data_IF_186787233203
#
_entry.id   IF_186787233203
#
_cell.length_a   1.000
_cell.length_b   1.000
_cell.length_c   1.000
_cell.angle_alpha   90.00
_cell.angle_beta   90.00
_cell.angle_gamma   90.00
#
_symmetry.space_group_name_H-M   'P 1'
#
loop_
_entity.id
_entity.type
_entity.pdbx_description
1 polymer ?
#
# COMPACT_ATOMS: atom_id res chain seq x y z
N UNK A 1 0.87 28.80 -16.41
CA UNK A 1 1.18 28.57 -14.88
C UNK A 1 0.17 29.03 -13.99
N UNK A 2 -0.32 28.22 -13.64
CA UNK A 2 -1.53 28.05 -12.90
C UNK A 2 -2.13 26.94 -12.86
N UNK A 3 -2.86 26.42 -11.53
CA UNK A 3 -3.01 25.27 -11.19
C UNK A 3 -4.11 24.70 -12.09
N UNK A 4 -4.10 23.60 -12.97
CA UNK A 4 -4.25 22.91 -14.21
C UNK A 4 -5.18 21.42 -13.41
N UNK A 5 -6.57 21.43 -14.02
CA UNK A 5 -7.27 19.96 -13.27
C UNK A 5 -7.51 19.35 -14.93
N UNK A 6 -7.09 17.99 -15.05
CA UNK A 6 -7.50 17.36 -15.72
C UNK A 6 -8.98 16.17 -15.37
N UNK A 7 -9.41 16.00 -16.04
CA UNK A 7 -10.94 15.24 -15.20
C UNK A 7 -11.06 13.82 -16.79
N UNK A 8 -11.27 12.92 -16.22
CA UNK A 8 -11.54 11.84 -17.03
C UNK A 8 -12.85 10.57 -16.46
N UNK A 9 -13.71 10.55 -16.97
CA UNK A 9 -14.42 9.47 -17.00
C UNK A 9 -15.11 9.00 -18.16
N UNK A 10 -15.80 7.67 -17.73
CA UNK A 10 -16.88 7.04 -19.44
C UNK A 10 -17.38 8.07 -20.23
N UNK A 11 -17.78 8.82 -20.41
CA UNK A 11 -18.73 9.19 -20.91
C UNK A 11 -17.99 10.98 -21.28
N UNK A 12 -16.85 11.14 -20.57
CA UNK A 12 -16.26 12.26 -21.11
C UNK A 12 -15.04 12.43 -20.29
N UNK A 13 -14.74 13.86 -21.04
CA UNK A 13 -13.19 14.23 -20.54
C UNK A 13 -13.49 16.17 -20.46
N UNK A 14 -12.67 16.32 -19.59
CA UNK A 14 -12.39 17.77 -18.94
C UNK A 14 -11.16 18.30 -18.73
N UNK A 15 -10.79 19.33 -19.35
CA UNK A 15 -9.63 20.07 -18.77
C UNK A 15 -9.79 21.52 -18.41
N UNK A 16 -9.31 21.79 -17.14
CA UNK A 16 -9.97 23.20 -16.77
C UNK A 16 -8.33 23.77 -16.41
N UNK A 17 -8.37 25.29 -16.31
CA UNK A 17 -7.58 25.55 -15.88
C UNK A 17 -7.77 27.20 -16.26
N UNK A 18 -6.88 28.32 -15.64
CA UNK A 18 -7.12 29.93 -15.75
C UNK A 18 -7.13 30.39 -17.00
N UNK A 19 -7.93 30.46 -17.36
CA UNK A 19 -9.06 31.11 -18.75
C UNK A 19 -9.37 30.38 -19.78
N UNK A 20 -9.42 29.09 -19.66
CA UNK A 20 -10.13 27.84 -20.54
C UNK A 20 -10.55 27.01 -19.40
N UNK A 21 -11.63 26.01 -20.41
CA UNK A 21 -12.55 25.06 -19.38
C UNK A 21 -12.54 24.47 -21.15
N UNK A 22 -12.29 22.78 -21.40
CA UNK A 22 -12.12 22.28 -22.58
C UNK A 22 -13.71 21.20 -22.20
N UNK A 23 -14.53 20.47 -23.24
CA UNK A 23 -14.49 19.21 -23.08
C UNK A 23 -14.37 18.60 -23.99
N UNK A 24 -14.36 17.08 -23.96
CA UNK A 24 -14.60 15.96 -25.18
C UNK A 24 -15.63 14.98 -24.88
N UNK A 25 -16.43 14.71 -25.55
CA UNK A 25 -17.44 13.76 -25.27
C UNK A 25 -17.09 12.64 -26.13
N UNK A 26 -17.65 11.37 -25.78
CA UNK A 26 -17.63 10.04 -26.27
C UNK A 26 -16.22 9.86 -27.51
N UNK A 27 -15.21 10.11 -26.51
CA UNK A 27 -13.52 9.75 -26.94
C UNK A 27 -13.31 8.20 -25.99
N UNK A 28 -12.93 7.27 -27.15
CA UNK A 28 -12.38 6.18 -26.32
C UNK A 28 -10.95 6.21 -25.67
N UNK A 29 -10.07 7.50 -25.96
CA UNK A 29 -8.74 7.47 -25.70
C UNK A 29 -8.50 9.09 -25.59
N UNK A 30 -8.68 9.35 -24.16
CA UNK A 30 -8.29 10.31 -23.27
C UNK A 30 -6.74 10.63 -22.79
N UNK A 31 -6.39 12.21 -23.23
CA UNK A 31 -4.71 12.19 -23.19
C UNK A 31 -4.62 13.72 -22.58
N UNK A 32 -4.29 13.77 -21.41
CA UNK A 32 -4.05 15.33 -20.39
C UNK A 32 -2.44 15.11 -20.58
N UNK A 33 -2.09 16.25 -20.78
CA UNK A 33 -0.58 16.66 -20.25
C UNK A 33 -0.09 18.05 -19.45
N UNK A 34 0.48 17.84 -18.53
CA UNK A 34 0.69 18.78 -17.73
C UNK A 34 2.09 19.85 -17.90
N UNK A 35 2.21 20.32 -18.84
CA UNK A 35 3.79 20.68 -19.35
C UNK A 35 4.28 22.57 -18.64
N UNK A 36 3.12 23.15 -18.22
CA UNK A 36 3.31 24.34 -18.17
C UNK A 36 3.50 24.95 -16.72
N UNK A 37 3.87 24.09 -15.59
CA UNK A 37 3.98 24.36 -14.22
C UNK A 37 2.98 24.89 -13.83
N UNK A 38 2.81 24.39 -12.37
CA UNK A 38 1.70 24.71 -11.80
C UNK A 38 1.48 23.71 -10.80
N UNK A 39 0.82 23.32 -9.88
CA UNK A 39 0.41 22.34 -9.16
C UNK A 39 -0.92 21.25 -9.89
N UNK A 40 -0.81 20.56 -10.88
CA UNK A 40 -1.31 20.38 -11.67
C UNK A 40 -1.94 19.08 -11.24
N UNK A 41 -4.10 18.26 -11.14
CA UNK A 41 -4.27 17.42 -10.54
C UNK A 41 -4.74 16.82 -11.94
N UNK A 42 -4.38 15.46 -12.10
CA UNK A 42 -5.79 14.60 -12.75
C UNK A 42 -6.63 13.44 -11.97
N UNK A 43 -7.70 13.56 -12.15
CA UNK A 43 -8.70 12.78 -11.35
C UNK A 43 -8.80 11.76 -12.97
N UNK A 44 -8.98 10.53 -12.66
CA UNK A 44 -9.43 9.63 -13.50
C UNK A 44 -10.05 8.52 -13.26
N UNK A 45 -11.40 8.41 -13.11
CA UNK A 45 -12.45 7.55 -12.79
C UNK A 45 -12.54 6.11 -13.86
N UNK A 46 -12.60 5.12 -13.49
CA UNK A 46 -12.60 3.67 -14.00
C UNK A 46 -13.69 3.92 -14.80
N UNK A 47 -13.92 2.68 -15.91
CA UNK A 47 -15.05 2.47 -16.90
C UNK A 47 -15.92 1.35 -16.54
N UNK A 48 -16.63 1.26 -17.36
CA UNK A 48 -17.59 -0.19 -16.94
C UNK A 48 -17.00 -1.45 -16.84
N UNK A 49 -17.12 -2.76 -16.15
CA UNK A 49 -16.32 -3.84 -16.11
C UNK A 49 -14.74 -3.33 -15.44
N UNK A 50 -13.80 -4.72 -15.74
CA UNK A 50 -12.65 -4.68 -15.12
C UNK A 50 -11.81 -3.78 -15.52
N UNK A 51 -11.56 -2.80 -14.86
CA UNK A 51 -10.28 -1.68 -15.09
C UNK A 51 -8.86 -1.93 -14.88
N UNK A 52 -7.24 -1.68 -15.60
CA UNK A 52 -5.96 -1.89 -15.01
C UNK A 52 -5.92 -0.06 -14.70
N UNK A 53 -5.54 0.31 -13.56
CA UNK A 53 -4.49 1.51 -13.67
C UNK A 53 -2.86 1.21 -13.41
N UNK A 54 -2.34 1.89 -14.48
CA UNK A 54 -0.87 2.17 -13.55
C UNK A 54 -0.89 4.03 -13.60
N UNK A 55 0.24 3.98 -12.13
CA UNK A 55 1.07 5.39 -11.87
C UNK A 55 2.23 5.24 -12.09
N UNK A 56 2.86 6.07 -12.29
CA UNK A 56 4.41 6.39 -12.46
C UNK A 56 4.42 7.96 -12.32
N UNK A 57 5.64 8.35 -12.15
CA UNK A 57 5.93 9.56 -11.61
C UNK A 57 6.09 10.37 -12.91
N UNK A 58 5.89 9.58 -14.04
CA UNK A 58 6.15 10.77 -14.95
C UNK A 58 4.56 10.75 -15.95
N UNK A 59 3.77 9.45 -15.31
CA UNK A 59 2.63 9.20 -16.36
C UNK A 59 1.88 8.41 -15.36
N UNK A 60 0.23 8.03 -15.83
CA UNK A 60 -0.88 7.15 -15.32
C UNK A 60 -1.56 7.20 -16.54
N UNK A 61 -1.72 5.62 -16.56
CA UNK A 61 -2.83 5.20 -17.26
C UNK A 61 -4.20 4.27 -16.91
N UNK A 62 -5.00 4.09 -17.56
CA UNK A 62 -6.35 3.42 -16.59
C UNK A 62 -6.81 2.96 -18.37
N UNK A 63 -7.07 1.51 -18.32
CA UNK A 63 -7.50 0.95 -19.25
C UNK A 63 -8.37 -0.05 -19.03
N UNK A 64 -9.27 0.51 -19.75
CA UNK A 64 -10.20 -1.04 -19.68
C UNK A 64 -11.81 -1.14 -20.25
N UNK A 65 -12.28 -1.84 -20.93
CA UNK A 65 -13.79 -1.81 -21.69
C UNK A 65 -13.76 -1.78 -23.22
N UNK A 66 -12.24 -1.31 -23.47
CA UNK A 66 -12.02 -0.51 -24.77
C UNK A 66 -11.90 1.08 -24.66
N UNK A 67 -11.78 1.82 -23.41
CA UNK A 67 -11.32 2.70 -23.40
C UNK A 67 -10.39 2.72 -22.73
N UNK A 68 -9.18 4.15 -23.25
CA UNK A 68 -7.92 4.38 -22.55
C UNK A 68 -7.87 5.78 -22.09
N UNK A 69 -7.55 6.28 -21.03
CA UNK A 69 -7.06 7.50 -20.49
C UNK A 69 -5.30 7.82 -20.20
N UNK A 70 -4.77 8.45 -20.40
CA UNK A 70 -3.37 8.89 -20.26
C UNK A 70 -3.15 10.41 -19.45
N UNK A 71 -2.58 10.41 -18.76
CA UNK A 71 -2.12 11.97 -17.90
C UNK A 71 -0.86 11.76 -17.42
N UNK A 72 0.18 12.52 -18.35
CA UNK A 72 1.27 12.76 -18.34
C UNK A 72 1.95 14.07 -17.44
N UNK A 73 2.58 13.77 -16.75
CA UNK A 73 3.16 15.34 -15.68
C UNK A 73 2.50 15.90 -15.06
N UNK A 74 1.40 15.52 -14.43
CA UNK A 74 0.67 15.69 -13.30
C UNK A 74 1.34 15.73 -11.77
N UNK A 75 1.32 16.55 -11.15
CA UNK A 75 1.55 16.36 -9.74
C UNK A 75 1.03 15.71 -8.80
N UNK A 76 -0.42 15.54 -8.96
CA UNK A 76 -1.85 15.16 -8.16
C UNK A 76 -2.24 14.45 -9.02
N UNK A 77 -2.53 12.99 -8.28
CA UNK A 77 -3.29 11.84 -9.39
C UNK A 77 -4.06 11.25 -8.48
N UNK A 78 -4.98 11.49 -8.63
CA UNK A 78 -6.54 10.47 -8.23
C UNK A 78 -6.95 9.75 -9.14
N UNK A 79 -6.61 8.40 -9.00
CA UNK A 79 -7.54 7.17 -9.65
C UNK A 79 -8.18 6.76 -8.89
N UNK A 80 -9.90 6.68 -9.31
CA UNK A 80 -10.96 6.26 -8.70
C UNK A 80 -11.72 4.93 -9.44
N UNK A 81 -11.75 3.91 -8.86
CA UNK A 81 -12.69 2.46 -9.13
C UNK A 81 -14.11 2.54 -8.77
N UNK A 82 -15.11 3.10 -9.24
CA UNK A 82 -16.30 3.61 -8.72
C UNK A 82 -17.46 3.09 -9.43
N UNK A 83 -17.24 2.60 -11.25
CA UNK A 83 -17.76 2.16 -11.59
C UNK A 83 -18.46 0.28 -11.83
N UNK A 84 -17.52 -0.15 -11.03
CA UNK A 84 -17.50 -1.51 -10.38
C UNK A 84 -17.07 -2.73 -11.26
N UNK A 85 -16.65 -3.65 -11.24
CA UNK A 85 -15.59 -4.37 -11.70
C UNK A 85 -14.87 -5.23 -10.88
N UNK A 86 -13.67 -5.61 -11.20
CA UNK A 86 -12.54 -6.26 -10.46
C UNK A 86 -11.99 -5.68 -10.77
N UNK A 87 -11.43 -4.67 -10.29
CA UNK A 87 -10.30 -3.21 -10.75
C UNK A 87 -8.58 -3.76 -10.33
N UNK A 88 -7.59 -3.28 -11.14
CA UNK A 88 -6.63 -3.41 -10.38
C UNK A 88 -5.39 -1.68 -10.41
N UNK A 89 -4.98 -1.76 -9.28
CA UNK A 89 -4.12 -0.33 -9.70
C UNK A 89 -2.87 -1.10 -9.30
N UNK A 90 -1.86 -0.32 -10.07
CA UNK A 90 -0.32 -0.98 -9.75
C UNK A 90 0.12 1.07 -9.43
N UNK A 91 0.99 1.09 -8.58
CA UNK A 91 1.79 2.50 -8.08
C UNK A 91 3.49 1.88 -8.51
N UNK A 92 3.80 3.15 -8.82
CA UNK A 92 5.82 2.90 -8.95
C UNK A 92 6.01 4.09 -8.39
N UNK A 93 6.75 4.11 -7.30
CA UNK A 93 7.95 4.89 -7.05
C UNK A 93 9.41 5.41 -7.50
N UNK A 94 9.72 6.35 -7.11
CA UNK A 94 11.39 6.98 -7.30
C UNK A 94 12.20 5.73 -7.03
N UNK A 95 12.07 5.01 -5.72
CA UNK A 95 13.12 4.18 -5.27
C UNK A 95 14.07 4.91 -4.16
N UNK A 96 13.47 6.03 -3.22
CA UNK A 96 14.31 7.46 -2.70
C UNK A 96 13.44 7.19 -1.27
N UNK A 97 14.52 7.79 -0.90
CA UNK A 97 13.92 7.97 0.87
C UNK A 97 13.11 8.76 1.15
N UNK A 98 12.12 9.70 0.38
CA UNK A 98 11.31 10.82 -0.20
C UNK A 98 9.88 9.87 -0.01
N UNK A 99 9.83 8.69 -1.19
CA UNK A 99 8.83 7.86 -1.08
C UNK A 99 8.36 7.45 0.31
N UNK A 100 6.79 7.64 0.46
CA UNK A 100 5.76 6.92 1.96
C UNK A 100 4.80 6.55 0.92
N UNK A 101 4.18 5.19 1.56
CA UNK A 101 2.76 5.14 1.30
C UNK A 101 2.19 5.46 2.58
N UNK A 102 0.86 5.22 2.13
CA UNK A 102 -0.15 5.05 3.31
C UNK A 102 -1.53 4.12 2.52
N UNK A 103 -2.37 3.67 3.70
CA UNK A 103 -3.05 2.78 3.48
C UNK A 103 -4.37 2.90 3.75
N UNK A 104 -5.72 2.65 3.19
CA UNK A 104 -6.97 3.16 3.66
C UNK A 104 -7.71 1.39 3.69
N UNK A 105 -8.87 1.65 4.22
CA UNK A 105 -9.82 0.63 3.97
C UNK A 105 -9.83 0.02 2.24
N UNK A 106 -10.25 1.05 1.57
CA UNK A 106 -10.03 0.80 0.36
C UNK A 106 -9.37 1.69 -0.95
N UNK A 107 -8.04 2.38 -0.07
CA UNK A 107 -7.74 2.87 -1.08
C UNK A 107 -5.61 3.03 -0.31
N UNK A 108 -4.92 3.38 -1.22
CA UNK A 108 -3.57 3.48 -1.14
C UNK A 108 -3.34 5.01 -1.90
N UNK A 109 -2.61 5.21 -1.06
CA UNK A 109 -1.46 6.91 -1.02
C UNK A 109 -0.67 6.28 -0.90
N UNK A 110 -0.02 7.26 -2.32
CA UNK A 110 1.71 7.08 -2.30
C UNK A 110 1.89 8.52 -2.91
N UNK A 111 2.96 8.99 -1.83
CA UNK A 111 3.76 10.22 -2.40
C UNK A 111 5.37 9.73 -2.39
N UNK A 112 5.63 10.82 -3.52
CA UNK A 112 7.15 10.78 -3.76
C UNK A 112 7.40 12.46 -3.91
N UNK A 113 8.82 12.79 -4.00
CA UNK A 113 9.31 13.96 -3.98
C UNK A 113 8.56 14.83 -5.28
N UNK A 114 7.82 13.92 -6.45
CA UNK A 114 7.37 14.25 -7.87
C UNK A 114 6.08 14.25 -7.30
N UNK A 115 5.54 13.22 -7.61
CA UNK A 115 3.55 13.03 -7.65
C UNK A 115 3.30 12.51 -6.19
N UNK A 116 2.00 13.02 -5.98
CA UNK A 116 1.19 12.69 -4.59
C UNK A 116 -0.43 11.63 -5.38
N UNK A 117 0.24 10.75 -5.49
CA UNK A 117 -0.97 9.91 -5.99
C UNK A 117 -2.38 9.43 -5.01
N UNK A 118 -3.41 9.27 -5.08
CA UNK A 118 -4.34 8.39 -4.13
C UNK A 118 -4.89 7.21 -5.47
N UNK A 119 -4.95 6.21 -5.01
CA UNK A 119 -6.08 4.84 -5.56
C UNK A 119 -7.09 4.81 -4.93
N UNK A 120 -8.04 4.78 -5.18
CA UNK A 120 -9.32 4.40 -4.35
C UNK A 120 -10.21 3.14 -5.19
N UNK A 121 -11.19 2.18 -4.46
CA UNK A 121 -12.11 1.59 -4.56
C UNK A 121 -11.52 0.51 -5.85
N UNK A 122 -10.59 -0.23 -5.67
CA UNK A 122 -9.64 -1.16 -6.11
C UNK A 122 -9.78 -2.14 -5.65
N UNK A 123 -10.20 -3.02 -6.03
CA UNK A 123 -9.99 -4.61 -5.53
C UNK A 123 -8.83 -4.73 -4.91
N UNK A 124 -7.74 -5.01 -6.21
CA UNK A 124 -5.99 -4.88 -5.64
C UNK A 124 -5.59 -3.67 -5.90
N UNK A 125 -4.76 -3.27 -5.16
CA UNK A 125 -3.65 -2.23 -5.41
C UNK A 125 -2.50 -2.92 -4.91
N UNK A 126 -1.41 -2.28 -5.81
CA UNK A 126 0.22 -2.30 -5.31
C UNK A 126 0.81 -1.10 -5.89
N UNK A 127 1.59 -1.45 -4.25
CA UNK A 127 2.93 -0.38 -4.46
C UNK A 127 4.20 -0.64 -4.87
N UNK A 128 4.87 -0.40 -5.45
CA UNK A 128 6.22 -0.60 -5.92
C UNK A 128 7.20 0.22 -5.89
N UNK A 129 8.77 -0.29 -5.47
CA UNK A 129 9.58 0.70 -5.53
C UNK A 129 9.62 1.97 -4.98
N UNK A 130 9.42 1.38 -3.42
CA UNK A 130 9.18 2.29 -2.26
C UNK A 130 10.34 2.64 -1.69
N UNK A 131 11.06 4.01 -1.59
CA UNK A 131 12.74 3.58 -1.02
C UNK A 131 12.64 3.54 0.06
N UNK A 132 14.02 4.03 0.06
CA UNK A 132 14.76 3.04 1.64
C UNK A 132 14.29 4.18 3.11
N UNK A 133 13.64 3.80 3.28
CA UNK A 133 14.60 4.00 5.08
C UNK A 133 12.89 3.46 5.87
N UNK A 134 12.04 3.78 6.10
CA UNK A 134 10.65 3.46 6.64
C UNK A 134 9.48 3.97 6.40
N UNK A 135 8.51 2.62 5.67
CA UNK A 135 7.20 2.79 5.43
C UNK A 135 5.85 2.56 6.91
N UNK A 136 5.42 4.09 6.83
CA UNK A 136 4.53 4.10 8.28
C UNK A 136 3.08 3.57 7.72
N UNK A 137 2.09 2.81 7.98
CA UNK A 137 0.98 2.28 8.11
C UNK A 137 0.35 2.64 9.32
N UNK A 138 -1.08 2.83 8.92
CA UNK A 138 -2.23 3.22 10.23
C UNK A 138 -3.48 2.08 9.67
N UNK A 139 -3.51 1.17 10.92
CA UNK A 139 -4.87 0.45 10.65
C UNK A 139 -6.25 1.30 10.68
N UNK A 140 -7.18 0.70 10.21
CA UNK A 140 -8.56 1.50 10.58
C UNK A 140 -9.75 0.69 11.10
N UNK A 141 -11.18 0.94 11.85
CA UNK A 141 -11.74 0.51 12.33
C UNK A 141 -12.26 -0.82 12.12
N UNK A 142 -12.38 -1.51 11.30
CA UNK A 142 -12.35 -3.16 10.62
C UNK A 142 -11.41 -3.62 11.47
N UNK A 143 -12.15 -4.95 11.07
CA UNK A 143 -10.72 -6.08 11.40
C UNK A 143 -10.09 -6.48 9.54
N UNK A 144 -8.97 -6.53 10.44
CA UNK A 144 -8.49 -6.54 9.25
C UNK A 144 -7.15 -8.10 8.97
N UNK A 145 -7.07 -8.24 7.93
CA UNK A 145 -5.85 -9.66 8.24
C UNK A 145 -4.75 -9.13 7.55
N UNK A 146 -3.81 -8.65 7.83
CA UNK A 146 -1.99 -8.95 7.68
C UNK A 146 -1.45 -9.81 7.21
N UNK A 147 -0.63 -9.80 5.98
CA UNK A 147 0.45 -10.86 6.12
C UNK A 147 2.30 -10.40 5.63
N UNK A 148 2.86 -10.72 6.51
CA UNK A 148 4.20 -9.76 6.40
C UNK A 148 5.12 -11.31 5.80
N UNK A 149 6.24 -10.68 4.98
CA UNK A 149 6.70 -11.33 3.83
C UNK A 149 8.42 -10.52 4.24
N UNK A 150 9.20 -11.14 3.91
CA UNK A 150 10.21 -9.93 4.18
C UNK A 150 10.65 -9.08 2.69
N UNK A 151 10.15 -9.32 2.00
CA UNK A 151 10.06 -8.74 0.77
C UNK A 151 8.43 -7.61 0.53
N UNK A 152 7.35 -7.72 1.09
CA UNK A 152 6.21 -7.33 1.38
C UNK A 152 5.09 -7.46 2.56
N UNK A 153 4.59 -6.55 2.47
CA UNK A 153 3.58 -6.61 3.81
C UNK A 153 1.56 -6.70 2.59
N UNK A 154 0.51 -7.37 3.52
CA UNK A 154 -0.74 -7.39 2.53
C UNK A 154 -1.22 -7.01 3.75
N UNK A 155 -1.98 -6.04 3.19
CA UNK A 155 -3.09 -6.02 4.00
C UNK A 155 -4.40 -6.56 3.26
N UNK A 156 -5.53 -7.32 3.76
CA UNK A 156 -6.82 -7.93 3.69
C UNK A 156 -7.60 -7.11 4.56
N UNK A 157 -8.71 -7.01 3.63
CA UNK A 157 -10.27 -6.44 4.69
C UNK A 157 -10.85 -7.70 3.91
N UNK A 158 -10.92 -8.75 3.14
CA UNK A 158 -11.76 -9.46 2.45
C UNK A 158 -12.74 -9.07 1.27
N UNK A 159 -12.66 -7.70 0.89
CA UNK A 159 -12.65 -7.34 -0.64
C UNK A 159 -11.77 -6.71 -1.46
N UNK A 160 -10.96 -5.79 -0.34
CA UNK A 160 -9.76 -5.48 -0.77
C UNK A 160 -8.15 -6.30 -0.94
N UNK A 161 -7.37 -5.67 -1.56
CA UNK A 161 -6.03 -6.76 -1.47
C UNK A 161 -5.02 -5.48 -1.54
N UNK A 162 -4.57 -4.78 -0.30
CA UNK A 162 -3.61 -4.07 -0.69
C UNK A 162 -2.00 -4.64 -0.29
N UNK A 163 -0.87 -4.33 -1.40
CA UNK A 163 0.16 -4.74 -1.25
C UNK A 163 1.01 -3.62 -1.23
N UNK A 164 2.35 -3.73 -0.44
CA UNK A 164 3.19 -2.40 -0.54
C UNK A 164 4.70 -3.87 -0.88
N UNK A 165 5.22 -3.65 -1.99
CA UNK A 165 6.54 -4.59 -2.11
C UNK A 165 7.68 -2.99 -1.38
N UNK A 166 8.55 -3.81 -0.51
CA UNK A 166 9.05 -2.89 0.13
C UNK A 166 10.18 -4.26 0.82
N UNK A 167 11.49 -4.19 0.39
CA UNK A 167 12.39 -5.04 1.15
C UNK A 167 13.16 -4.58 2.55
N UNK A 168 12.47 -3.19 2.97
CA UNK A 168 13.03 -1.96 3.82
C UNK A 168 12.17 -2.30 5.76
N UNK A 169 13.02 -1.49 6.28
CA UNK A 169 11.76 -1.55 7.28
C UNK A 169 10.41 -1.28 6.62
N UNK A 170 9.67 -1.48 7.77
CA UNK A 170 7.79 -1.30 7.80
C UNK A 170 7.83 -1.22 8.71
N UNK A 171 6.88 -0.16 9.00
CA UNK A 171 6.68 0.21 10.80
C UNK A 171 4.64 0.29 10.56
N UNK A 172 3.94 -0.33 11.09
CA UNK A 172 3.03 -0.97 11.39
C UNK A 172 2.02 -0.57 12.38
N UNK A 173 1.33 0.90 12.79
CA UNK A 173 0.37 1.15 13.71
C UNK A 173 -0.92 0.81 13.64
N UNK A 174 -1.39 -0.25 14.58
CA UNK A 174 -2.55 -0.67 14.83
C UNK A 174 -3.51 -0.22 16.06
N UNK A 175 -4.26 0.94 15.96
CA UNK A 175 -4.57 1.80 17.12
C UNK A 175 -6.21 1.86 16.57
N UNK A 176 -6.55 2.01 15.15
CA UNK A 176 -7.69 2.36 15.23
C UNK A 176 -9.20 1.82 15.19
N UNK A 177 -9.32 0.49 15.74
CA UNK A 177 -9.89 -0.41 16.39
C UNK A 177 -9.88 -1.72 15.83
N UNK A 178 -11.28 -2.79 15.76
CA UNK A 178 -11.14 -3.87 15.08
C UNK A 178 -9.95 -5.34 15.92
N UNK A 179 -10.30 -6.45 15.34
CA UNK A 179 -9.80 -7.56 15.99
C UNK A 179 -8.79 -8.11 14.57
N UNK A 180 -7.11 -7.60 14.73
CA UNK A 180 -6.51 -7.52 13.64
C UNK A 180 -5.62 -8.71 14.09
N UNK A 181 -5.25 -9.81 12.55
CA UNK A 181 -4.70 -10.71 12.67
C UNK A 181 -3.69 -10.45 11.65
N UNK A 182 -2.50 -10.73 12.17
CA UNK A 182 -0.57 -10.63 12.02
C UNK A 182 -0.41 -12.40 11.04
N UNK A 183 -0.04 -12.23 10.00
CA UNK A 183 0.51 -13.70 9.66
C UNK A 183 1.94 -13.02 9.37
N UNK A 184 3.09 -13.77 10.18
CA UNK A 184 4.00 -13.89 9.50
C UNK A 184 4.96 -14.47 9.29
N UNK A 185 5.82 -14.83 7.89
CA UNK A 185 6.08 -15.53 7.48
C UNK A 185 8.08 -15.65 7.26
N UNK A 186 8.40 -16.59 7.88
CA UNK A 186 9.94 -16.92 8.05
C UNK A 186 10.63 -16.77 6.18
N UNK A 187 11.74 -16.57 6.67
CA UNK A 187 12.68 -16.71 5.68
C UNK A 187 13.51 -18.51 5.37
N UNK A 188 14.26 -18.81 4.87
CA UNK A 188 15.19 -19.61 4.58
C UNK A 188 16.41 -20.06 5.88
N UNK A 189 16.37 -18.74 6.18
CA UNK A 189 17.82 -17.92 7.22
C UNK A 189 16.77 -18.29 8.66
N UNK A 190 18.21 -17.41 9.94
CA UNK A 190 17.64 -17.26 11.03
C UNK A 190 17.01 -16.63 10.95
N UNK A 191 15.71 -16.29 11.82
CA UNK A 191 14.64 -14.89 11.85
C UNK A 191 14.31 -15.35 13.11
N UNK A 192 13.88 -14.10 13.78
CA UNK A 192 14.07 -13.44 14.78
C UNK A 192 12.74 -12.80 15.27
N UNK A 193 11.75 -13.03 16.57
CA UNK A 193 10.63 -12.14 16.60
C UNK A 193 10.55 -11.27 17.38
N UNK A 194 10.62 -10.38 18.38
CA UNK A 194 10.97 -9.86 19.18
C UNK A 194 9.01 -9.59 19.86
N UNK A 195 8.68 -10.54 20.80
CA UNK A 195 7.56 -10.01 21.80
C UNK A 195 7.01 -9.44 22.68
N UNK A 196 6.82 -8.22 22.59
CA UNK A 196 6.21 -6.94 23.32
C UNK A 196 5.17 -7.28 23.68
N UNK A 197 4.64 -6.15 24.78
CA UNK A 197 3.07 -6.17 25.26
C UNK A 197 2.43 -6.64 24.33
N UNK A 198 2.40 -4.94 23.77
CA UNK A 198 1.30 -3.98 22.63
C UNK A 198 1.98 -3.97 21.49
N UNK A 199 2.87 -4.88 21.10
CA UNK A 199 3.91 -4.43 20.03
C UNK A 199 4.59 -5.97 19.32
N UNK A 200 5.14 -5.95 18.31
CA UNK A 200 6.22 -7.21 17.68
C UNK A 200 7.10 -6.58 16.62
N UNK A 201 8.45 -7.25 16.57
CA UNK A 201 9.56 -6.33 15.84
C UNK A 201 9.84 -7.97 14.93
N UNK A 202 9.52 -8.28 13.81
CA UNK A 202 10.45 -8.96 13.04
C UNK A 202 11.20 -8.84 12.05
N UNK A 203 12.50 -9.70 12.52
CA UNK A 203 13.60 -9.32 11.62
C UNK A 203 13.90 -10.54 11.20
N UNK A 204 13.96 -10.00 10.34
CA UNK A 204 14.29 -10.95 8.59
C UNK A 204 15.76 -10.62 8.64
N UNK A 205 16.82 -12.09 8.90
CA UNK A 205 18.17 -11.90 9.14
C UNK A 205 18.72 -11.72 10.03
N UNK A 206 19.84 -12.75 10.75
CA UNK A 206 20.76 -12.44 11.98
C UNK A 206 21.33 -10.93 12.09
N UNK A 207 21.23 -10.14 11.28
CA UNK A 207 22.16 -8.84 11.07
C UNK A 207 21.13 -7.52 10.53
N UNK A 208 20.47 -8.27 9.89
CA UNK A 208 19.85 -6.93 9.27
C UNK A 208 19.18 -5.86 10.18
N UNK A 209 19.49 -4.58 9.50
CA UNK A 209 18.76 -3.00 10.05
C UNK A 209 17.52 -2.97 9.91
N UNK A 210 16.98 -4.05 8.99
CA UNK A 210 15.20 -4.19 8.53
C UNK A 210 14.74 -5.44 9.13
N UNK A 211 13.36 -4.68 9.78
CA UNK A 211 12.73 -5.31 10.45
C UNK A 211 10.70 -4.99 10.23
N UNK A 212 9.75 -5.57 10.19
CA UNK A 212 8.88 -5.07 10.35
C UNK A 212 8.18 -4.69 11.82
N UNK A 213 8.35 -3.71 12.19
CA UNK A 213 7.71 -3.77 13.49
C UNK A 213 6.01 -3.09 13.59
N UNK A 214 5.45 -3.69 14.56
CA UNK A 214 4.33 -3.55 14.50
C UNK A 214 3.82 -3.24 16.11
N UNK A 215 2.83 -1.60 15.69
CA UNK A 215 2.33 -1.67 17.23
C UNK A 215 0.84 -1.63 17.81
N UNK A 216 0.61 -1.62 18.61
CA UNK A 216 -0.94 -0.98 18.52
C UNK A 216 -1.76 -1.68 19.63
N UNK A 217 -3.00 -1.21 19.64
CA UNK A 217 -4.23 -1.60 20.77
C UNK A 217 -5.21 -2.84 20.18
N UNK A 218 -5.00 -2.55 18.49
CA UNK A 218 -6.06 -3.35 17.36
C UNK A 218 -5.50 -5.10 17.35
N UNK A 219 -4.27 -4.85 17.73
CA UNK A 219 -3.27 -6.22 17.39
C UNK A 219 -4.18 -7.41 18.49
N UNK A 220 -5.07 -8.44 17.58
CA UNK A 220 -5.59 -9.59 17.92
C UNK A 220 -4.87 -10.77 18.18
N UNK A 221 -4.66 -11.11 16.98
CA UNK A 221 -3.56 -12.33 16.76
C UNK A 221 -2.39 -12.16 16.26
N UNK A 222 -1.56 -12.86 16.43
CA UNK A 222 -0.49 -13.11 15.38
C UNK A 222 -0.04 -14.60 15.28
N UNK A 223 0.20 -14.77 14.06
CA UNK A 223 0.83 -16.63 13.70
C UNK A 223 1.57 -16.12 13.17
N UNK A 224 2.66 -16.84 13.20
CA UNK A 224 3.72 -17.44 13.03
C UNK A 224 3.73 -18.34 12.04
N UNK A 225 4.29 -18.36 11.08
CA UNK A 225 4.08 -19.44 9.68
C UNK A 225 6.02 -19.94 9.84
N UNK A 226 6.55 -20.84 10.00
CA UNK A 226 7.88 -21.26 9.47
C UNK A 226 7.72 -22.46 8.09
N UNK A 227 8.52 -22.20 7.14
CA UNK A 227 8.78 -22.39 5.71
C UNK A 227 9.78 -23.57 5.38
N UNK A 228 10.75 -23.95 7.05
CA UNK A 228 11.00 -25.33 7.04
C UNK A 228 12.32 -25.22 6.70
N UNK A 229 13.72 -24.65 7.25
CA UNK A 229 14.69 -24.59 6.92
C UNK A 229 15.87 -24.24 8.21
N UNK A 230 15.23 -23.21 8.97
CA UNK A 230 15.93 -22.97 10.27
C UNK A 230 15.56 -22.84 11.38
N UNK A 231 16.47 -23.02 12.50
CA UNK A 231 15.67 -22.57 13.89
C UNK A 231 14.91 -21.75 14.40
N UNK A 232 13.95 -20.55 13.94
CA UNK A 232 13.41 -19.55 14.23
C UNK A 232 13.05 -19.38 15.61
N UNK A 233 13.63 -18.11 16.44
CA UNK A 233 13.39 -17.45 17.42
C UNK A 233 11.92 -16.84 17.87
N UNK A 234 11.18 -16.83 18.87
CA UNK A 234 10.35 -15.99 19.03
C UNK A 234 10.70 -15.50 21.05
N UNK A 235 11.68 -14.36 21.14
CA UNK A 235 11.79 -13.92 22.03
C UNK A 235 10.54 -12.88 22.51
N UNK A 236 9.89 -13.99 23.76
CA UNK A 236 9.23 -13.10 24.91
C UNK A 236 9.80 -12.00 25.36
N UNK A 237 9.72 -10.79 25.14
CA UNK A 237 10.01 -9.49 26.46
C UNK A 237 9.26 -9.10 27.31
N UNK A 238 7.95 -9.57 27.49
CA UNK A 238 6.98 -9.18 28.06
C UNK A 238 6.23 -10.09 28.74
N UNK A 239 5.91 -10.47 30.26
CA UNK A 239 5.28 -11.45 30.95
C UNK A 239 4.00 -11.90 30.25
N UNK A 240 3.40 -10.61 29.82
CA UNK A 240 2.16 -10.42 29.30
C UNK A 240 1.76 -10.04 27.83
N UNK A 241 1.37 -10.52 26.86
CA UNK A 241 0.98 -10.24 25.99
C UNK A 241 -0.38 -9.59 25.70
N UNK A 242 -0.84 -8.29 24.82
CA UNK A 242 -2.01 -8.17 24.81
C UNK A 242 -3.03 -9.00 24.05
N UNK A 243 -2.12 -9.92 23.12
CA UNK A 243 -2.35 -10.16 21.98
C UNK A 243 -2.06 -11.48 22.09
N UNK A 244 -2.94 -12.65 21.36
CA UNK A 244 -2.61 -14.34 21.12
C UNK A 244 -1.77 -14.51 19.88
N UNK A 245 -0.67 -15.61 20.58
CA UNK A 245 0.41 -15.92 19.60
C UNK A 245 0.65 -17.32 18.96
N UNK A 246 0.35 -17.38 17.91
CA UNK A 246 0.04 -19.25 16.80
C UNK A 246 1.07 -19.27 16.30
N UNK A 247 2.08 -20.71 16.61
CA UNK A 247 2.98 -20.90 16.14
C UNK A 247 2.97 -21.78 15.29
N UNK A 248 3.28 -22.07 14.09
CA UNK A 248 3.21 -23.10 12.81
C UNK A 248 4.84 -23.41 12.57
N UNK A 249 5.16 -24.34 12.68
CA UNK A 249 6.33 -25.24 11.98
C UNK A 249 7.75 -25.02 13.08
N UNK A 250 8.83 -24.27 12.86
CA UNK A 250 10.07 -24.55 13.87
C UNK A 250 10.43 -23.56 14.68
N UNK A 251 9.68 -22.71 15.23
CA UNK A 251 9.49 -21.45 16.01
C UNK A 251 9.95 -22.16 17.48
N UNK A 252 11.10 -21.40 17.95
CA UNK A 252 11.28 -21.62 19.64
C UNK A 252 11.17 -20.33 20.19
N UNK A 253 10.19 -20.54 21.34
CA UNK A 253 10.17 -19.53 22.03
C UNK A 253 10.77 -19.81 23.49
N UNK A 254 11.39 -18.49 23.46
CA UNK A 254 12.32 -18.03 24.37
C UNK A 254 12.11 -16.88 25.38
N UNK A 255 12.33 -16.99 26.64
CA UNK A 255 11.77 -15.70 27.40
C UNK A 255 13.05 -14.82 27.98
N UNK A 256 12.96 -13.83 27.78
CA UNK A 256 14.12 -12.75 27.68
C UNK A 256 13.57 -11.27 28.33
N UNK A 257 13.41 -11.52 29.54
CA UNK A 257 13.03 -10.04 30.26
C UNK A 257 13.85 -9.24 29.92
N UNK A 258 13.74 -7.94 29.49
CA UNK A 258 13.95 -6.74 29.87
C UNK A 258 13.57 -6.07 31.24
#
# INVERSE_FOLDING_TARGET
>A
VGDDFFYTESTYCQATGTGYNHHGYGFEINIGYSRNGGNDTAQIKDYSGDDAAEVHTDYTSLIGSGQETYAFEFEQIDVLAVNGGTDTAAIYGTNTTDDQADWGDNYLDFDTSTINTHVSGFETAEAFSIGQTTINLTDFSGSETFSLYEDRVIKSNGTTLLTIWSENQVTLTCSQGGSDSFNTYDTEAFDVIELNKSSFDMYYRNNSSDYHHVSGSSISTLNLFATNSGIDVAERKSLTLDYTVNYSGGWVQTLNLL
#
